data_IF_709833338374
#
_entry.id   IF_709833338374
#
_cell.length_a   1.000
_cell.length_b   1.000
_cell.length_c   1.000
_cell.angle_alpha   90.00
_cell.angle_beta   90.00
_cell.angle_gamma   90.00
#
_symmetry.space_group_name_H-M   'P 1'
#
loop_
_entity.id
_entity.type
_entity.pdbx_description
1 polymer ?
#
# COMPACT_ATOMS: atom_id res chain seq x y z
N UNK A 1 -55.81 -3.72 33.58
CA UNK A 1 -54.65 -2.84 32.25
C UNK A 1 -54.27 -3.78 31.29
N UNK A 2 -55.02 -4.12 30.92
CA UNK A 2 -54.22 -4.49 29.34
C UNK A 2 -53.66 -3.90 28.50
N UNK A 3 -52.08 -4.02 29.19
CA UNK A 3 -51.17 -3.70 27.97
C UNK A 3 -51.28 -3.53 26.38
N UNK A 4 -52.04 -2.75 25.83
CA UNK A 4 -51.75 -2.66 24.44
C UNK A 4 -50.59 -3.13 23.42
N UNK A 5 -49.54 -3.41 24.44
CA UNK A 5 -48.17 -3.66 24.05
C UNK A 5 -48.05 -5.32 23.90
N UNK A 6 -48.78 -5.98 24.62
CA UNK A 6 -48.67 -7.42 24.37
C UNK A 6 -48.48 -8.28 23.35
N UNK A 7 -49.22 -7.91 21.97
CA UNK A 7 -48.77 -8.53 20.61
C UNK A 7 -47.90 -7.49 19.86
N UNK A 8 -47.37 -6.85 20.66
CA UNK A 8 -45.98 -6.61 19.85
C UNK A 8 -44.58 -6.31 20.54
N UNK A 9 -44.46 -7.54 21.37
CA UNK A 9 -43.71 -8.80 22.10
C UNK A 9 -43.07 -8.70 20.95
N UNK A 10 -43.24 -10.06 20.52
CA UNK A 10 -42.31 -10.56 18.89
C UNK A 10 -42.25 -9.76 18.05
N UNK A 11 -42.83 -9.10 17.07
CA UNK A 11 -42.48 -8.34 16.18
C UNK A 11 -41.57 -7.32 16.24
N UNK A 12 -41.31 -6.93 18.03
CA UNK A 12 -40.11 -5.27 18.70
C UNK A 12 -38.92 -6.69 18.54
N UNK A 13 -38.82 -7.80 18.54
CA UNK A 13 -37.79 -8.64 18.29
C UNK A 13 -37.26 -8.74 17.21
N UNK A 14 -37.72 -8.79 16.00
CA UNK A 14 -38.01 -9.25 14.71
C UNK A 14 -37.48 -7.72 13.90
N UNK A 15 -37.56 -6.55 14.62
CA UNK A 15 -37.19 -5.39 14.22
C UNK A 15 -36.12 -5.10 15.11
N UNK A 16 -35.54 -5.81 16.47
CA UNK A 16 -34.33 -5.42 17.00
C UNK A 16 -32.75 -6.49 16.43
N UNK A 17 -33.83 -7.35 15.91
CA UNK A 17 -32.72 -7.96 15.18
C UNK A 17 -32.20 -7.43 13.98
N UNK A 18 -33.11 -6.74 12.95
CA UNK A 18 -32.93 -6.65 11.50
C UNK A 18 -31.94 -5.23 12.45
N UNK A 19 -32.02 -4.60 13.03
CA UNK A 19 -31.47 -2.86 13.94
C UNK A 19 -29.93 -3.45 13.58
N UNK A 20 -29.69 -4.86 14.52
CA UNK A 20 -28.47 -5.35 15.02
C UNK A 20 -27.68 -5.58 14.09
N UNK A 21 -28.59 -6.70 13.21
CA UNK A 21 -27.61 -6.87 12.17
C UNK A 21 -27.46 -5.71 11.09
N UNK A 22 -28.40 -4.86 10.40
CA UNK A 22 -27.72 -4.12 9.93
C UNK A 22 -26.57 -2.89 10.86
N UNK A 23 -26.86 -2.96 11.62
CA UNK A 23 -25.46 -2.00 12.61
C UNK A 23 -24.13 -2.77 12.27
N UNK A 24 -24.31 -4.45 12.78
CA UNK A 24 -22.99 -5.39 11.95
C UNK A 24 -22.40 -5.32 10.73
N UNK A 25 -23.44 -5.45 9.61
CA UNK A 25 -23.02 -4.81 8.38
C UNK A 25 -22.56 -3.66 7.67
N UNK A 26 -23.09 -2.36 8.35
CA UNK A 26 -22.80 -1.33 8.60
C UNK A 26 -20.95 -1.18 9.15
N UNK A 27 -20.92 -1.74 10.70
CA UNK A 27 -19.68 -1.90 10.99
C UNK A 27 -18.90 -2.58 10.03
N UNK A 28 -19.27 -4.01 9.63
CA UNK A 28 -18.15 -4.57 8.88
C UNK A 28 -17.86 -3.85 7.64
N UNK A 29 -18.77 -3.00 6.97
CA UNK A 29 -18.57 -2.39 5.54
C UNK A 29 -17.80 -1.21 6.12
N UNK A 30 -17.67 -0.52 7.28
CA UNK A 30 -16.32 0.44 7.80
C UNK A 30 -15.07 -0.19 7.58
N UNK A 31 -15.25 -1.27 8.65
CA UNK A 31 -13.59 -2.03 8.43
C UNK A 31 -12.92 -2.73 7.38
N UNK A 32 -13.51 -2.77 5.98
CA UNK A 32 -13.74 -3.23 4.77
C UNK A 32 -12.91 -2.24 4.35
N UNK A 33 -13.96 -0.79 4.42
CA UNK A 33 -13.25 0.15 3.57
C UNK A 33 -11.79 1.04 4.09
N UNK A 34 -11.81 1.05 5.21
CA UNK A 34 -10.46 0.94 6.29
C UNK A 34 -9.72 0.55 5.90
N UNK A 35 -9.92 -0.82 5.86
CA UNK A 35 -8.62 -1.83 5.40
C UNK A 35 -8.30 -1.84 3.84
N UNK A 36 -9.24 -1.34 2.86
CA UNK A 36 -8.44 -1.19 1.81
C UNK A 36 -7.81 0.10 1.45
N UNK A 37 -8.21 1.36 2.25
CA UNK A 37 -7.74 2.45 1.91
C UNK A 37 -5.63 2.45 1.68
N UNK A 38 -4.99 1.59 2.71
CA UNK A 38 -3.45 1.93 2.21
C UNK A 38 -3.05 1.43 0.43
N UNK A 39 -4.08 0.43 0.44
CA UNK A 39 -3.95 -0.05 -1.07
C UNK A 39 -4.04 0.41 -2.10
N UNK A 40 -5.46 1.49 -1.83
CA UNK A 40 -5.66 2.34 -2.87
C UNK A 40 -4.81 3.56 -2.98
N UNK A 41 -4.02 4.15 -1.95
CA UNK A 41 -3.06 5.16 -1.82
C UNK A 41 -1.86 4.85 -2.44
N UNK A 42 -1.31 3.47 -2.14
CA UNK A 42 0.00 3.04 -2.61
C UNK A 42 -0.40 3.12 -4.57
N UNK A 43 -1.47 2.19 -4.64
CA UNK A 43 -1.71 2.33 -5.97
C UNK A 43 -2.16 3.42 -6.85
N UNK A 44 -2.19 4.54 -6.71
CA UNK A 44 -2.27 6.29 -6.71
C UNK A 44 -1.04 6.43 -6.67
N UNK A 45 -0.30 6.05 -5.98
CA UNK A 45 1.41 6.54 -6.16
C UNK A 45 2.23 5.50 -7.11
N UNK A 46 1.71 4.80 -7.55
CA UNK A 46 2.42 3.67 -8.87
C UNK A 46 3.53 3.28 -8.10
N UNK A 47 2.85 2.39 -6.50
CA UNK A 47 3.96 2.01 -5.89
C UNK A 47 4.11 0.19 -6.47
N UNK A 48 5.21 -0.30 -6.43
CA UNK A 48 5.41 -1.55 -7.46
C UNK A 48 5.05 -2.22 -6.47
N UNK A 49 4.31 -2.54 -5.46
CA UNK A 49 3.99 -3.82 -4.24
C UNK A 49 2.71 -3.30 -3.71
N UNK A 50 1.99 -2.76 -4.59
CA UNK A 50 0.53 -1.92 -4.23
C UNK A 50 -0.71 -3.16 -3.83
N UNK A 51 -0.58 -4.39 -4.64
CA UNK A 51 -1.04 -5.38 -4.26
C UNK A 51 -0.55 -5.89 -2.57
N UNK A 52 0.47 -6.10 -2.50
CA UNK A 52 0.82 -6.83 -0.90
C UNK A 52 0.75 -5.57 -0.07
N UNK A 53 0.38 -4.55 -0.09
CA UNK A 53 0.09 -3.35 0.97
C UNK A 53 -1.03 -3.48 1.17
N UNK A 54 -2.54 -3.63 -0.24
CA UNK A 54 -3.63 -4.19 -0.15
C UNK A 54 -3.83 -5.62 0.62
N UNK A 55 -3.32 -6.44 1.03
CA UNK A 55 -3.10 -7.53 1.64
C UNK A 55 -2.57 -7.34 3.19
N UNK A 56 -1.76 -6.42 3.32
CA UNK A 56 -1.35 -5.98 4.86
C UNK A 56 -2.09 -5.49 5.37
N UNK A 57 -2.96 -4.67 4.45
CA UNK A 57 -4.11 -3.64 4.96
C UNK A 57 -5.44 -4.71 5.79
N UNK A 58 -5.84 -5.83 5.05
CA UNK A 58 -6.51 -6.71 5.14
C UNK A 58 -6.15 -7.62 6.36
N UNK A 59 -4.59 -7.75 6.50
CA UNK A 59 -4.22 -8.73 7.56
C UNK A 59 -3.85 -7.90 9.08
N UNK A 60 -3.71 -6.84 8.70
CA UNK A 60 -3.39 -5.70 10.00
C UNK A 60 -4.33 -5.19 10.31
N UNK A 61 -5.18 -5.41 10.38
CA UNK A 61 -6.69 -5.13 10.55
C UNK A 61 -6.74 -5.37 12.00
N UNK A 62 -7.21 -6.69 12.36
CA UNK A 62 -7.05 -6.94 13.49
C UNK A 62 -5.87 -7.01 14.21
N UNK A 63 -4.92 -6.70 13.93
CA UNK A 63 -3.38 -6.55 14.68
C UNK A 63 -3.45 -5.02 15.06
N UNK A 64 -3.82 -3.78 14.51
CA UNK A 64 -3.56 -2.60 14.86
C UNK A 64 -2.20 -2.07 14.07
N UNK A 65 -1.52 -2.43 14.54
CA UNK A 65 -0.08 -1.76 14.71
C UNK A 65 0.41 -2.40 13.66
N UNK A 66 0.08 -3.76 12.37
CA UNK A 66 0.21 -3.59 10.98
C UNK A 66 0.15 -2.98 10.11
N UNK A 67 -1.17 -2.18 10.33
CA UNK A 67 -1.96 -1.83 9.31
C UNK A 67 -1.32 -0.33 9.65
N UNK A 68 -0.72 0.36 10.65
CA UNK A 68 0.32 1.49 10.36
C UNK A 68 1.32 1.45 9.78
N UNK A 69 2.36 0.39 9.90
CA UNK A 69 3.17 -0.15 9.42
C UNK A 69 3.12 -0.43 7.60
N UNK A 70 1.76 -0.85 7.44
CA UNK A 70 1.07 -1.23 5.91
C UNK A 70 1.39 0.18 5.47
N UNK A 71 0.30 1.28 5.74
CA UNK A 71 0.37 2.70 5.49
C UNK A 71 2.03 3.13 5.38
N UNK A 72 3.04 3.29 6.44
CA UNK A 72 4.02 3.88 6.19
C UNK A 72 5.17 3.27 4.89
N UNK A 73 4.70 1.96 4.85
CA UNK A 73 5.24 1.43 3.55
C UNK A 73 4.57 2.00 2.10
N UNK A 74 3.37 1.92 2.25
CA UNK A 74 2.92 2.51 0.93
C UNK A 74 3.36 3.94 0.68
N UNK A 75 3.82 4.79 1.75
CA UNK A 75 4.37 6.03 1.44
C UNK A 75 5.79 5.53 1.19
N UNK A 76 6.61 4.73 1.72
CA UNK A 76 8.11 4.67 1.52
C UNK A 76 8.05 4.30 -0.15
N UNK A 77 8.29 4.57 -0.84
CA UNK A 77 7.91 5.00 -2.60
C UNK A 77 9.58 4.00 -2.85
N UNK A 78 10.19 3.03 -3.11
CA UNK A 78 11.58 2.87 -4.01
C UNK A 78 11.81 2.88 -5.27
N UNK A 79 11.32 4.44 -5.60
CA UNK A 79 11.52 4.27 -7.12
C UNK A 79 13.23 5.36 -7.57
N UNK A 80 13.86 4.23 -6.48
CA UNK A 80 15.51 4.39 -6.79
C UNK A 80 15.89 3.76 -7.84
N UNK A 81 15.37 3.22 -8.21
CA UNK A 81 15.94 1.89 -9.07
C UNK A 81 15.96 2.11 -10.40
N UNK A 82 14.97 3.36 -11.08
CA UNK A 82 15.14 3.85 -12.48
C UNK A 82 16.13 4.68 -12.75
N UNK A 83 16.83 5.78 -11.31
CA UNK A 83 17.76 6.51 -12.11
C UNK A 83 19.43 5.38 -11.89
N UNK A 84 19.52 4.16 -11.09
CA UNK A 84 20.26 3.67 -10.80
C UNK A 84 21.06 3.17 -12.25
N UNK A 85 20.43 2.40 -13.14
CA UNK A 85 21.05 2.26 -14.66
C UNK A 85 21.36 3.35 -15.17
N UNK A 86 20.62 4.39 -15.30
CA UNK A 86 21.24 5.61 -15.85
C UNK A 86 22.70 6.16 -15.34
N UNK A 87 22.61 6.03 -14.17
CA UNK A 87 24.01 6.56 -13.39
C UNK A 87 25.06 5.56 -13.77
N UNK A 88 24.56 4.14 -13.99
CA UNK A 88 25.68 3.13 -14.11
C UNK A 88 26.25 3.29 -15.40
N UNK A 89 25.12 3.12 -16.57
CA UNK A 89 25.51 3.55 -18.03
C UNK A 89 26.08 5.06 -18.12
N UNK A 90 26.13 5.90 -17.49
CA UNK A 90 27.02 7.41 -17.49
C UNK A 90 28.69 6.91 -17.09
N UNK A 91 28.47 5.82 -15.74
CA UNK A 91 30.31 5.53 -15.21
C UNK A 91 30.62 4.97 -16.01
N UNK A 92 29.61 4.03 -16.78
CA UNK A 92 30.80 3.26 -18.05
C UNK A 92 31.53 4.05 -19.00
N UNK A 93 30.42 5.00 -19.60
CA UNK A 93 31.04 5.79 -21.07
C UNK A 93 31.52 6.71 -20.10
N UNK A 94 31.71 7.12 -18.85
CA UNK A 94 33.07 8.06 -18.68
C UNK A 94 34.28 7.04 -18.44
N UNK A 95 33.96 5.97 -17.94
CA UNK A 95 35.48 5.16 -17.83
C UNK A 95 35.75 4.23 -18.94
N UNK A 96 35.32 4.73 -19.73
CA UNK A 96 35.50 4.18 -21.22
C UNK A 96 36.48 5.27 -21.90
N UNK A 97 35.57 6.43 -21.97
CA UNK A 97 36.75 7.76 -22.55
C UNK A 97 37.91 8.20 -21.62
N UNK A 98 38.03 7.78 -20.01
CA UNK A 98 39.25 7.90 -19.93
C UNK A 98 40.44 6.84 -20.09
N UNK A 99 39.90 5.91 -20.34
CA UNK A 99 40.94 4.74 -21.14
C UNK A 99 41.36 4.73 -22.27
N UNK A 100 40.23 5.64 -23.03
CA UNK A 100 40.72 6.05 -24.38
C UNK A 100 41.98 7.17 -23.96
N UNK A 101 41.55 8.41 -24.10
CA UNK A 101 42.64 9.27 -23.74
C UNK A 101 43.91 8.82 -23.05
N UNK A 102 44.07 8.05 -21.99
CA UNK A 102 45.16 7.43 -21.08
C UNK A 102 46.28 6.60 -22.58
N UNK A 103 45.08 5.74 -22.81
CA UNK A 103 45.96 4.60 -24.27
C UNK A 103 46.64 5.98 -24.97
N UNK A 104 45.78 6.93 -25.42
CA UNK A 104 46.51 8.13 -25.83
C UNK A 104 47.47 8.60 -25.99
N UNK A 105 47.76 8.79 -24.42
CA UNK A 105 48.79 9.69 -23.89
C UNK A 105 50.12 9.12 -23.92
N UNK A 106 49.61 7.31 -23.70
CA UNK A 106 50.80 6.48 -23.51
C UNK A 106 51.66 5.87 -24.63
N UNK A 107 50.85 6.37 -26.00
CA UNK A 107 50.99 6.20 -27.20
C UNK A 107 52.37 7.19 -27.47
N UNK A 108 52.07 8.26 -27.18
CA UNK A 108 52.76 9.52 -27.44
C UNK A 108 54.22 9.67 -26.64
N UNK A 109 54.12 9.01 -25.47
CA UNK A 109 55.42 9.43 -24.95
C UNK A 109 56.18 7.74 -25.02
N UNK A 110 55.55 7.14 -26.02
CA UNK A 110 56.89 5.72 -26.42
C UNK A 110 57.32 5.73 -27.54
N UNK A 111 57.42 6.76 -28.00
CA UNK A 111 57.62 7.09 -29.72
C UNK A 111 58.67 8.32 -29.68
#
# INVERSE_FOLDING_TARGET
MDFAFAPLGPTLHWLALVFIFAFLLIGLAIVIVLAALPGQIAARRGHPQAEAINICGWVGLPTGFFWVAALVWAYLNPREDIDATGRLADHVARLETAVALIEANSQEAGS
#
